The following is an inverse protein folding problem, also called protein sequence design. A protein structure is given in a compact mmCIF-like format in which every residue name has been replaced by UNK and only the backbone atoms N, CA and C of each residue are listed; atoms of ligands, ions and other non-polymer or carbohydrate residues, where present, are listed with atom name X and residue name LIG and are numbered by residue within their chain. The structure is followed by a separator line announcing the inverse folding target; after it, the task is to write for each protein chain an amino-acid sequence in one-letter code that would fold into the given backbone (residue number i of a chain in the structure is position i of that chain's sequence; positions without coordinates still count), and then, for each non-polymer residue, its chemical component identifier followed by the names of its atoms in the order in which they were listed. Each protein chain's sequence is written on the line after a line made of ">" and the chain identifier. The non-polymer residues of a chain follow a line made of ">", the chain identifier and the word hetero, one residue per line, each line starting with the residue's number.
data_IF_639085213464
#
_entry.id   IF_639085213464
#
_cell.length_a   1.000
_cell.length_b   1.000
_cell.length_c   1.000
_cell.angle_alpha   90.00
_cell.angle_beta   90.00
_cell.angle_gamma   90.00
#
_symmetry.space_group_name_H-M   'P 1'
#
loop_
_entity.id
_entity.type
_entity.pdbx_description
1 polymer ?
#
# COMPACT_ATOMS: atom_id res chain seq x y z
N UNK A 1 -5.94 1.73 -34.52
CA UNK A 1 -5.80 2.24 -33.32
C UNK A 1 -6.41 2.06 -32.24
N UNK A 2 -6.69 1.81 -31.11
CA UNK A 2 -7.59 1.69 -30.35
C UNK A 2 -7.62 3.04 -29.78
N UNK A 3 -8.82 3.76 -30.16
CA UNK A 3 -8.72 5.51 -28.90
C UNK A 3 -9.64 4.67 -27.75
N UNK A 4 -8.99 4.56 -26.92
CA UNK A 4 -9.51 4.70 -25.30
C UNK A 4 -10.02 5.88 -25.17
N UNK A 5 -11.31 5.86 -24.67
CA UNK A 5 -11.42 7.28 -23.88
C UNK A 5 -11.63 7.30 -22.40
N UNK A 6 -10.96 8.80 -22.22
CA UNK A 6 -11.17 8.56 -20.17
C UNK A 6 -12.72 8.23 -20.13
N UNK A 7 -12.61 7.96 -18.61
CA UNK A 7 -14.29 7.90 -17.95
C UNK A 7 -14.53 8.72 -17.42
N UNK A 8 -13.37 9.82 -17.40
CA UNK A 8 -13.52 10.83 -16.46
C UNK A 8 -13.98 12.57 -17.63
N UNK A 9 -13.16 12.32 -18.81
CA UNK A 9 -13.51 13.61 -19.49
C UNK A 9 -14.12 13.48 -20.79
N UNK A 10 -14.25 11.65 -20.94
CA UNK A 10 -15.10 11.22 -22.17
C UNK A 10 -13.98 12.01 -23.76
N UNK A 11 -12.58 12.45 -23.54
CA UNK A 11 -11.93 12.77 -24.10
C UNK A 11 -11.20 11.63 -25.04
N UNK A 12 -11.77 11.30 -26.21
CA UNK A 12 -10.60 10.28 -27.05
C UNK A 12 -9.21 10.67 -27.07
N UNK A 13 -8.72 9.54 -26.58
CA UNK A 13 -7.13 9.93 -26.10
C UNK A 13 -6.08 8.47 -27.18
N UNK A 14 -5.35 9.10 -27.71
CA UNK A 14 -4.15 7.93 -28.33
C UNK A 14 -2.90 8.23 -26.90
N UNK A 15 -2.33 6.33 -26.90
CA UNK A 15 -1.67 6.32 -25.75
C UNK A 15 -0.40 6.81 -26.11
N UNK A 16 0.15 8.38 -25.51
CA UNK A 16 1.08 8.46 -25.11
C UNK A 16 1.89 8.12 -23.84
N UNK A 17 3.01 7.35 -24.32
CA UNK A 17 3.75 6.37 -23.58
C UNK A 17 4.32 7.16 -22.72
N UNK A 18 3.92 6.83 -21.30
CA UNK A 18 4.78 7.39 -20.27
C UNK A 18 5.02 6.71 -19.49
N UNK A 19 6.40 6.18 -19.62
CA UNK A 19 7.51 5.26 -18.79
C UNK A 19 7.70 5.81 -17.14
N UNK A 20 7.51 4.76 -16.26
CA UNK A 20 7.88 4.78 -14.88
C UNK A 20 7.72 3.59 -14.50
N UNK A 21 9.17 3.02 -13.26
CA UNK A 21 8.70 1.68 -12.52
C UNK A 21 8.59 0.72 -13.26
N UNK A 22 9.53 0.96 -14.53
CA UNK A 22 9.35 -0.45 -15.64
C UNK A 22 7.56 -0.53 -16.05
N UNK A 23 7.12 0.01 -16.25
CA UNK A 23 5.70 0.15 -16.51
C UNK A 23 5.32 1.18 -17.84
N UNK A 24 3.84 1.10 -18.47
CA UNK A 24 3.91 1.80 -19.19
C UNK A 24 2.52 2.17 -18.94
N UNK A 25 1.89 3.22 -19.22
CA UNK A 25 0.74 4.19 -19.12
C UNK A 25 0.41 5.07 -19.79
N UNK A 26 -0.82 5.43 -19.73
CA UNK A 26 -1.55 6.39 -20.93
C UNK A 26 -2.28 7.37 -20.17
N UNK A 27 -2.39 8.63 -19.99
CA UNK A 27 -2.84 9.59 -19.05
C UNK A 27 -4.30 10.99 -19.62
N UNK A 28 -5.34 11.07 -19.53
CA UNK A 28 -6.16 11.96 -19.93
C UNK A 28 -5.03 13.32 -20.36
N UNK A 29 -5.13 13.66 -21.33
CA UNK A 29 -3.83 15.25 -21.31
C UNK A 29 -5.28 16.44 -20.76
N UNK A 30 -6.24 16.32 -20.63
CA UNK A 30 -7.08 16.82 -20.32
C UNK A 30 -7.48 17.22 -18.40
N UNK A 31 -7.67 15.75 -17.75
CA UNK A 31 -7.48 15.71 -16.29
C UNK A 31 -6.64 15.05 -15.97
N UNK A 32 -5.43 14.81 -16.42
CA UNK A 32 -4.24 14.01 -15.97
C UNK A 32 -4.43 12.49 -15.45
N UNK A 33 -5.61 11.96 -15.09
CA UNK A 33 -5.47 10.83 -14.71
C UNK A 33 -5.29 9.73 -15.80
N UNK A 34 -4.78 8.51 -15.11
CA UNK A 34 -4.69 7.30 -15.77
C UNK A 34 -5.74 6.40 -15.81
N UNK A 35 -5.80 6.30 -17.62
CA UNK A 35 -7.04 6.04 -18.53
C UNK A 35 -6.24 4.27 -18.85
N UNK A 36 -5.71 4.04 -18.81
CA UNK A 36 -4.86 2.73 -18.78
C UNK A 36 -3.09 2.35 -18.66
N UNK A 37 -3.22 0.92 -18.35
CA UNK A 37 -1.64 0.25 -17.90
C UNK A 37 -1.80 -0.67 -18.86
N UNK A 38 -0.43 -1.05 -19.41
CA UNK A 38 0.29 -1.99 -20.18
C UNK A 38 0.26 -3.09 -19.28
N UNK A 39 -0.66 -4.10 -19.52
CA UNK A 39 -0.39 -5.11 -18.47
C UNK A 39 1.19 -6.45 -18.80
N UNK A 40 1.29 -7.31 -18.27
CA UNK A 40 2.29 -8.16 -17.96
C UNK A 40 2.50 -8.48 -19.43
N UNK A 41 1.61 -9.04 -20.50
CA UNK A 41 1.26 -9.36 -21.89
C UNK A 41 1.54 -8.56 -22.86
N UNK A 42 1.61 -7.03 -22.79
CA UNK A 42 1.57 -6.22 -23.70
C UNK A 42 0.33 -5.35 -24.09
N UNK A 43 -0.69 -5.90 -23.36
CA UNK A 43 -2.49 -5.42 -23.56
C UNK A 43 -2.26 -4.34 -22.50
N UNK A 44 -3.34 -3.46 -22.96
CA UNK A 44 -3.96 -2.17 -22.58
C UNK A 44 -4.47 -2.40 -21.97
N UNK A 45 -4.86 -2.74 -20.88
CA UNK A 45 -5.99 -2.63 -19.65
C UNK A 45 -6.33 -1.16 -19.06
N UNK A 46 -7.86 -0.66 -18.74
CA UNK A 46 -8.35 -0.07 -18.06
C UNK A 46 -7.48 -0.15 -16.08
N UNK A 47 -7.44 0.51 -15.67
CA UNK A 47 -6.63 0.18 -14.41
C UNK A 47 -7.79 -0.79 -13.92
N UNK A 48 -9.23 -0.97 -13.65
CA UNK A 48 -10.59 -2.05 -13.00
C UNK A 48 -9.84 -3.29 -13.48
N UNK A 49 -9.52 -3.08 -14.86
CA UNK A 49 -9.31 -4.44 -15.37
C UNK A 49 -8.16 -5.33 -15.27
N UNK A 50 -6.75 -4.77 -14.34
CA UNK A 50 -5.71 -4.74 -14.11
C UNK A 50 -6.29 -5.28 -12.58
N UNK A 51 -6.73 -4.97 -11.96
CA UNK A 51 -7.36 -5.40 -10.30
C UNK A 51 -7.87 -6.56 -10.22
N UNK A 52 -8.44 -7.10 -11.47
CA UNK A 52 -8.89 -8.33 -11.66
C UNK A 52 -7.90 -9.66 -11.81
N UNK A 53 -8.20 -10.58 -11.48
CA UNK A 53 -7.39 -12.00 -11.59
C UNK A 53 -8.20 -12.98 -11.33
N UNK A 54 -7.38 -14.26 -11.32
CA UNK A 54 -8.42 -15.49 -10.95
C UNK A 54 -9.26 -15.45 -9.64
N UNK A 55 -9.96 -16.20 -9.50
CA UNK A 55 -10.78 -16.17 -8.47
C UNK A 55 -10.35 -16.82 -7.74
N UNK A 56 -9.35 -17.38 -7.82
CA UNK A 56 -8.73 -18.36 -6.71
C UNK A 56 -7.56 -17.73 -5.77
N UNK A 57 -7.32 -16.45 -6.17
CA UNK A 57 -6.90 -15.16 -5.63
C UNK A 57 -7.19 -14.70 -4.52
N UNK A 58 -7.06 -14.68 -3.12
CA UNK A 58 -7.76 -14.94 -2.05
C UNK A 58 -6.87 -14.22 -0.74
N UNK A 59 -7.39 -13.00 0.16
CA UNK A 59 -6.48 -13.00 1.40
C UNK A 59 -5.05 -11.81 0.93
N UNK A 60 -4.32 -11.94 1.82
CA UNK A 60 -2.93 -11.07 1.65
C UNK A 60 -1.83 -12.01 1.19
N UNK A 61 -1.04 -11.63 -0.25
CA UNK A 61 -0.66 -11.97 -1.20
C UNK A 61 0.37 -11.54 -1.28
N UNK A 62 2.27 -12.15 -0.84
CA UNK A 62 3.02 -10.82 -1.15
C UNK A 62 3.49 -10.87 -2.90
N UNK A 63 3.71 -9.89 -2.81
CA UNK A 63 4.02 -9.15 -4.43
C UNK A 63 5.18 -9.55 -4.88
N UNK A 64 5.44 -10.54 -5.93
CA UNK A 64 6.65 -11.46 -6.15
C UNK A 64 6.51 -11.30 -7.78
N UNK A 65 5.56 -11.41 -8.81
CA UNK A 65 5.50 -11.03 -10.04
C UNK A 65 6.00 -9.93 -10.65
N UNK A 66 5.87 -9.28 -11.67
CA UNK A 66 5.83 -8.53 -12.50
C UNK A 66 4.38 -8.07 -12.56
N UNK A 67 3.09 -8.93 -12.76
CA UNK A 67 1.79 -8.81 -12.92
C UNK A 67 1.38 -7.93 -11.49
N UNK A 68 1.97 -8.81 -10.21
CA UNK A 68 1.68 -8.13 -9.29
C UNK A 68 2.07 -6.71 -8.72
N UNK A 69 3.38 -6.56 -9.35
CA UNK A 69 3.45 -5.07 -9.47
C UNK A 69 3.09 -4.14 -10.00
N UNK A 70 2.44 -4.45 -11.17
CA UNK A 70 1.65 -3.65 -12.22
C UNK A 70 0.52 -3.21 -11.57
N UNK A 71 -0.29 -4.75 -10.89
CA UNK A 71 -1.35 -4.50 -9.55
C UNK A 71 -1.07 -3.01 -8.67
N UNK A 72 -0.05 -3.48 -7.74
CA UNK A 72 0.24 -2.96 -6.34
C UNK A 72 0.61 -1.01 -7.82
N UNK A 73 1.23 -1.26 -8.31
CA UNK A 73 1.34 0.38 -9.25
C UNK A 73 -0.27 1.31 -9.05
N UNK A 74 -0.98 0.37 -9.87
CA UNK A 74 -2.57 0.76 -10.00
C UNK A 74 -3.21 0.98 -8.72
N UNK A 75 -3.17 0.24 -7.76
CA UNK A 75 -3.62 0.69 -5.89
C UNK A 75 -2.64 1.62 -5.92
N UNK A 76 -1.67 1.81 -5.51
CA UNK A 76 -1.03 2.94 -5.11
C UNK A 76 -1.35 4.47 -5.83
N UNK A 77 -0.40 4.52 -7.01
CA UNK A 77 -0.64 5.51 -8.26
C UNK A 77 -1.79 5.83 -8.68
N UNK A 78 -2.97 5.11 -8.81
CA UNK A 78 -4.19 5.28 -9.48
C UNK A 78 -5.51 5.05 -8.53
N UNK A 79 -5.60 4.50 -7.92
CA UNK A 79 -6.74 4.11 -7.22
C UNK A 79 -6.65 4.80 -5.84
N UNK A 80 -5.75 5.01 -5.31
CA UNK A 80 -5.28 5.85 -4.04
C UNK A 80 -4.89 6.98 -4.65
N UNK A 81 -3.67 7.38 -5.35
CA UNK A 81 -3.55 8.80 -5.76
C UNK A 81 -4.34 9.46 -6.74
N UNK A 82 -4.95 9.26 -7.53
CA UNK A 82 -5.73 9.82 -8.25
C UNK A 82 -7.59 9.68 -7.95
N UNK A 83 -8.10 8.41 -8.20
CA UNK A 83 -9.19 8.33 -7.61
C UNK A 83 -10.48 8.18 -6.39
N UNK A 84 -9.61 7.56 -5.31
CA UNK A 84 -10.04 7.52 -4.00
C UNK A 84 -9.08 8.35 -2.91
N UNK A 85 -8.22 8.85 -3.01
CA UNK A 85 -7.80 9.68 -1.93
C UNK A 85 -8.55 10.70 -1.02
N UNK A 86 -8.46 10.87 0.00
CA UNK A 86 -9.48 11.82 0.67
C UNK A 86 -8.32 12.83 1.31
N UNK A 87 -8.86 14.08 1.60
CA UNK A 87 -8.29 14.85 2.00
C UNK A 87 -7.71 14.78 3.36
N UNK A 88 -7.83 13.98 4.05
CA UNK A 88 -7.23 13.69 5.56
C UNK A 88 -6.73 12.55 5.39
N UNK A 89 -6.79 11.84 4.14
CA UNK A 89 -5.80 10.43 3.85
C UNK A 89 -3.97 11.33 3.90
N UNK A 90 -3.40 10.83 4.68
CA UNK A 90 -1.71 10.70 4.88
C UNK A 90 -1.29 10.51 3.82
N UNK A 91 -0.21 11.51 3.05
CA UNK A 91 0.04 10.65 1.85
C UNK A 91 1.44 10.48 1.86
N UNK A 92 1.47 9.40 1.34
CA UNK A 92 2.59 8.01 1.17
C UNK A 92 3.31 8.29 -0.09
N UNK A 93 4.56 8.59 -0.26
CA UNK A 93 5.05 8.50 -0.82
C UNK A 93 5.22 7.25 -2.19
N UNK A 94 5.47 7.12 -3.02
CA UNK A 94 6.10 5.68 -4.18
C UNK A 94 6.53 4.77 -3.38
N UNK A 95 6.14 3.90 -3.01
CA UNK A 95 6.93 2.49 -2.53
C UNK A 95 8.45 2.59 -3.58
N UNK A 96 9.39 2.22 -2.77
CA UNK A 96 11.11 2.41 -3.79
C UNK A 96 10.79 0.90 -4.06
N UNK A 97 11.52 0.21 -5.26
CA UNK A 97 12.11 -0.50 -6.32
C UNK A 97 12.38 -2.19 -5.06
N UNK A 98 13.12 -1.32 -3.65
CA UNK A 98 13.33 -2.42 -2.65
C UNK A 98 12.55 -2.65 -1.19
N UNK A 99 11.26 -2.41 -1.38
CA UNK A 99 10.44 -2.69 -0.85
C UNK A 99 9.73 -3.53 -0.89
N UNK A 100 9.03 -4.44 0.11
CA UNK A 100 8.56 -5.45 -0.03
C UNK A 100 6.65 -5.14 0.34
N UNK A 101 5.88 -5.82 -0.31
CA UNK A 101 4.90 -5.49 -0.44
C UNK A 101 3.67 -6.55 -0.23
N UNK A 102 2.41 -6.66 0.36
CA UNK A 102 1.63 -7.76 0.22
C UNK A 102 0.29 -6.98 -0.64
N UNK A 103 -0.52 -7.35 -1.56
CA UNK A 103 -1.95 -6.98 -2.15
C UNK A 103 -2.59 -7.92 -1.36
N UNK A 104 -3.84 -7.30 -0.76
CA UNK A 104 -5.30 -8.07 -0.44
C UNK A 104 -6.10 -8.05 -1.39
N UNK A 105 -6.45 -9.79 -1.67
CA UNK A 105 -7.86 -10.47 -2.64
C UNK A 105 -8.32 -10.17 -2.23
N UNK A 106 -9.70 -10.44 -3.02
CA UNK A 106 -11.23 -10.61 -2.28
C UNK A 106 -11.88 -11.49 -3.82
N UNK A 107 -11.83 -12.79 -3.94
CA UNK A 107 -12.30 -13.28 -4.87
C UNK A 107 -11.68 -12.78 -6.12
N UNK A 108 -10.39 -12.84 -6.39
CA UNK A 108 -9.95 -12.42 -7.61
C UNK A 108 -9.47 -11.28 -8.17
N UNK A 109 -10.83 -10.15 -7.30
CA UNK A 109 -9.79 -8.55 -7.18
C UNK A 109 -9.01 -8.41 -6.33
N UNK A 110 -8.10 -7.38 -6.53
CA UNK A 110 -7.27 -6.77 -5.84
C UNK A 110 -8.01 -5.40 -4.71
N UNK A 111 -8.13 -5.48 -3.77
CA UNK A 111 -8.97 -4.66 -2.53
C UNK A 111 -8.25 -3.64 -2.18
N UNK A 112 -6.79 -3.81 -1.61
CA UNK A 112 -6.07 -3.12 -0.80
C UNK A 112 -4.54 -3.36 -1.02
N UNK A 113 -3.71 -3.19 -0.58
CA UNK A 113 -2.32 -3.20 -0.18
C UNK A 113 -1.11 -2.98 0.83
N UNK A 114 -0.60 -2.93 1.65
CA UNK A 114 0.43 -2.49 2.48
C UNK A 114 1.69 -2.79 1.87
N UNK A 115 2.76 -1.57 2.05
CA UNK A 115 4.50 -2.38 1.83
C UNK A 115 4.70 -2.05 3.41
N UNK A 116 6.04 -2.87 3.36
CA UNK A 116 6.96 -2.77 4.09
C UNK A 116 8.51 -2.62 3.44
N UNK A 117 8.96 -2.39 4.79
CA UNK A 117 10.60 -2.12 4.81
C UNK A 117 11.26 -3.44 5.75
N UNK A 118 11.98 -4.10 5.29
CA UNK A 118 11.98 -5.80 5.97
C UNK A 118 13.09 -4.82 7.36
N UNK A 119 13.50 -5.63 8.11
CA UNK A 119 14.65 -5.26 9.19
C UNK A 119 16.05 -5.62 8.33
N UNK A 120 17.25 -4.56 8.36
CA UNK A 120 18.43 -5.02 7.87
C UNK A 120 18.37 -4.35 6.23
N UNK A 121 16.89 -3.99 5.89
CA UNK A 121 17.10 -3.26 4.20
C UNK A 121 18.05 -2.24 4.52
N UNK A 122 18.80 -1.92 3.53
CA UNK A 122 19.81 -0.81 3.46
C UNK A 122 19.17 0.52 2.78
N UNK A 123 19.22 1.38 3.88
CA UNK A 123 18.26 2.51 3.68
C UNK A 123 19.46 3.97 3.03
N UNK A 124 19.59 4.51 1.69
CA UNK A 124 20.63 4.93 0.59
C UNK A 124 21.98 4.68 0.41
N UNK A 125 22.57 5.13 0.02
CA UNK A 125 23.41 3.91 -0.94
C UNK A 125 24.88 4.06 0.71
N UNK A 126 25.20 4.45 1.50
CA UNK A 126 26.46 4.51 2.32
C UNK A 126 25.84 3.80 3.92
N UNK A 127 25.63 4.19 4.59
CA UNK A 127 25.44 4.07 6.13
C UNK A 127 24.53 3.29 7.20
N UNK A 128 23.33 3.17 6.59
CA UNK A 128 22.24 2.94 7.31
C UNK A 128 21.08 2.06 7.31
N UNK A 129 20.81 1.03 8.01
CA UNK A 129 19.97 -0.06 7.54
C UNK A 129 18.54 0.10 8.47
N UNK A 130 17.66 -0.49 8.12
CA UNK A 130 16.26 -0.78 8.82
C UNK A 130 16.48 -1.46 10.13
N UNK A 131 16.37 -1.27 11.63
CA UNK A 131 16.65 -1.48 12.62
C UNK A 131 15.17 -2.36 13.02
N UNK A 132 13.81 -2.34 12.76
CA UNK A 132 12.87 -3.30 12.44
C UNK A 132 12.19 -3.13 10.89
N UNK A 133 11.56 -4.34 11.50
CA UNK A 133 10.11 -4.50 10.05
C UNK A 133 9.20 -3.49 10.02
N UNK A 134 8.98 -2.54 8.92
CA UNK A 134 8.92 -0.92 9.41
C UNK A 134 7.50 -1.10 8.04
N UNK A 135 6.55 -1.39 8.28
CA UNK A 135 5.44 -0.97 7.50
C UNK A 135 5.49 0.41 7.05
N UNK A 136 4.98 0.94 5.94
CA UNK A 136 5.69 2.55 5.34
C UNK A 136 4.21 2.67 4.99
N UNK A 137 4.09 2.36 3.48
CA UNK A 137 2.43 2.30 3.45
C UNK A 137 1.21 1.43 3.22
N UNK A 138 -0.11 1.84 3.36
CA UNK A 138 -1.04 0.61 4.28
C UNK A 138 -2.85 1.77 3.48
N UNK A 139 -3.10 0.64 2.24
CA UNK A 139 -3.82 1.35 1.59
C UNK A 139 -5.52 0.09 1.35
N UNK A 140 -6.81 0.65 1.86
CA UNK A 140 -7.55 -0.10 1.41
C UNK A 140 -8.84 0.77 0.80
N UNK A 141 -9.53 0.21 -0.70
CA UNK A 141 -9.76 0.72 -1.20
C UNK A 141 -11.48 1.04 -0.72
N UNK A 142 -11.90 2.26 -1.23
CA UNK A 142 -13.15 2.80 -0.06
C UNK A 142 -14.25 2.25 -0.48
N UNK A 143 -14.72 1.10 -1.15
CA UNK A 143 -15.48 0.67 -1.40
C UNK A 143 -15.77 -0.95 0.06
N UNK A 144 -14.64 -1.14 0.31
CA UNK A 144 -14.17 -2.27 0.74
C UNK A 144 -13.66 -1.85 2.50
N UNK A 145 -13.57 -0.64 2.69
CA UNK A 145 -12.93 0.04 3.96
C UNK A 145 -14.43 -0.36 4.81
N UNK A 146 -13.67 -0.72 6.33
CA UNK A 146 -14.80 -1.24 7.25
C UNK A 146 -15.33 -2.43 7.41
N UNK A 147 -14.44 -3.44 6.87
CA UNK A 147 -14.70 -4.89 7.05
C UNK A 147 -13.35 -5.44 7.66
N UNK A 148 -12.42 -4.97 8.42
CA UNK A 148 -11.78 -5.38 9.12
C UNK A 148 -10.14 -5.51 8.76
N UNK A 149 -9.64 -5.37 6.74
CA UNK A 149 -9.13 -5.48 6.74
C UNK A 149 -7.68 -5.03 6.65
N UNK A 150 -7.43 -3.71 7.30
CA UNK A 150 -6.73 -3.44 7.72
C UNK A 150 -6.35 -3.99 9.30
N UNK A 151 -7.21 -4.46 10.42
CA UNK A 151 -7.15 -5.75 11.16
C UNK A 151 -6.46 -6.88 10.87
N UNK A 152 -6.92 -7.23 9.78
CA UNK A 152 -6.32 -8.49 8.92
C UNK A 152 -4.81 -8.50 8.29
N UNK A 153 -4.16 -7.29 7.78
CA UNK A 153 -3.05 -6.82 7.92
C UNK A 153 -2.42 -6.85 8.90
N UNK A 154 -3.00 -6.20 10.00
CA UNK A 154 -2.01 -7.00 11.50
C UNK A 154 -1.68 -8.06 11.64
N UNK A 155 -2.49 -8.79 11.55
CA UNK A 155 -2.67 -10.24 11.55
C UNK A 155 -2.07 -11.11 10.75
N UNK A 156 -1.60 -10.55 9.50
CA UNK A 156 -0.53 -10.96 8.81
C UNK A 156 0.71 -10.81 8.87
N UNK A 157 1.24 -9.53 9.13
CA UNK A 157 2.62 -8.85 8.99
C UNK A 157 3.46 -9.26 10.36
N UNK A 158 2.40 -9.88 11.30
CA UNK A 158 2.48 -10.31 12.88
C UNK A 158 2.73 -12.12 12.87
N UNK A 159 2.45 -12.63 11.68
CA UNK A 159 2.17 -13.43 11.56
C UNK A 159 3.40 -14.06 11.01
N UNK A 160 3.48 -13.26 9.64
CA UNK A 160 5.25 -13.18 8.91
C UNK A 160 6.84 -13.14 9.65
N UNK A 161 6.32 -12.17 10.69
CA UNK A 161 7.36 -12.17 11.44
C UNK A 161 7.38 -12.00 13.29
N UNK A 162 7.38 -13.41 13.57
CA UNK A 162 6.57 -13.87 15.39
C UNK A 162 7.35 -13.34 15.97
N UNK A 163 8.93 -13.71 15.70
CA UNK A 163 9.75 -13.17 16.41
C UNK A 163 10.31 -11.88 16.19
N UNK A 164 9.78 -11.06 15.39
CA UNK A 164 10.50 -9.22 15.09
C UNK A 164 9.18 -8.63 16.07
N UNK A 165 9.50 -7.20 16.62
CA UNK A 165 8.72 -6.56 16.50
C UNK A 165 8.46 -5.85 15.06
N UNK A 166 7.13 -5.18 14.87
CA UNK A 166 6.84 -4.67 13.74
C UNK A 166 6.61 -3.01 14.21
N UNK A 167 6.86 -2.51 13.11
CA UNK A 167 7.02 -0.41 13.17
C UNK A 167 5.89 -0.14 12.03
N UNK A 168 5.95 1.06 12.11
CA UNK A 168 5.39 1.78 11.46
C UNK A 168 6.12 2.92 11.06
N UNK A 169 6.08 3.56 9.90
CA UNK A 169 6.93 4.83 9.63
C UNK A 169 5.53 5.76 10.21
N UNK A 170 6.28 7.16 10.50
CA UNK A 170 5.31 8.33 11.04
C UNK A 170 5.61 8.72 9.52
N UNK A 171 4.01 9.50 9.65
CA UNK A 171 3.29 9.62 10.37
C UNK A 171 2.16 8.97 10.12
N UNK A 172 1.46 8.76 11.25
CA UNK A 172 0.65 7.28 11.60
C UNK A 172 -0.86 8.31 11.66
N UNK A 173 -2.14 7.64 9.99
CA UNK A 173 -3.30 8.47 9.89
C UNK A 173 -4.31 8.05 11.51
N UNK A 174 -4.75 9.14 11.66
CA UNK A 174 -6.13 8.46 13.14
C UNK A 174 -6.87 7.35 12.98
N UNK A 175 -6.98 7.05 11.74
CA UNK A 175 -7.45 5.74 11.02
C UNK A 175 -6.69 4.23 11.37
N UNK A 176 -5.40 4.59 11.16
CA UNK A 176 -4.79 3.36 11.08
C UNK A 176 -4.06 3.19 13.12
N UNK A 177 -4.11 4.33 13.32
CA UNK A 177 -4.71 4.30 15.24
C UNK A 177 -5.48 3.81 15.43
N UNK A 178 -6.81 4.19 14.93
CA UNK A 178 -7.84 3.59 15.69
C UNK A 178 -7.92 2.01 15.49
N UNK A 179 -7.34 1.37 14.50
CA UNK A 179 -7.17 0.37 13.99
C UNK A 179 -6.15 -0.29 14.89
N UNK A 180 -4.90 0.05 14.99
CA UNK A 180 -4.07 -0.68 16.23
C UNK A 180 -4.53 -0.71 17.62
N UNK A 181 -4.95 0.09 17.87
CA UNK A 181 -5.62 0.13 19.34
C UNK A 181 -6.57 -0.87 19.45
N UNK A 182 -7.72 -0.95 18.44
CA UNK A 182 -8.32 -1.98 18.71
C UNK A 182 -7.88 -3.47 18.60
N UNK A 183 -6.61 -3.65 17.96
CA UNK A 183 -5.98 -5.12 17.71
C UNK A 183 -5.41 -5.21 18.95
N UNK A 184 -4.74 -4.46 19.28
CA UNK A 184 -3.97 -4.51 20.34
C UNK A 184 -4.46 -4.74 22.03
N UNK A 185 -6.08 -4.25 22.09
CA UNK A 185 -6.89 -4.78 23.45
C UNK A 185 -7.37 -5.70 23.01
N UNK A 186 -7.50 -6.03 22.40
CA UNK A 186 -7.78 -7.88 21.77
C UNK A 186 -6.55 -8.82 21.92
N UNK A 187 -5.26 -8.10 21.39
CA UNK A 187 -4.06 -9.07 21.81
C UNK A 187 -3.08 -8.31 22.77
N UNK A 188 -3.52 -8.86 24.12
CA UNK A 188 -2.24 -7.50 25.22
C UNK A 188 -1.03 -7.93 25.20
N UNK A 189 -0.66 -9.55 24.53
CA UNK A 189 0.49 -10.06 24.10
C UNK A 189 1.49 -9.16 23.38
N UNK A 190 0.53 -8.37 22.34
CA UNK A 190 1.49 -7.35 21.38
C UNK A 190 1.57 -5.92 21.51
N UNK A 191 1.35 -5.57 22.59
CA UNK A 191 1.51 -4.08 23.29
C UNK A 191 2.77 -3.77 23.09
N UNK A 192 3.21 -4.42 23.57
CA UNK A 192 4.87 -4.03 23.62
C UNK A 192 5.45 -4.71 21.98
N UNK A 193 4.64 -5.08 20.61
CA UNK A 193 5.40 -5.69 20.10
C UNK A 193 5.23 -4.53 18.70
N UNK A 194 4.01 -3.69 18.87
CA UNK A 194 4.04 -2.55 17.90
C UNK A 194 4.50 -1.14 18.05
N UNK A 195 5.15 -0.36 17.21
CA UNK A 195 5.78 0.73 17.17
C UNK A 195 5.44 1.78 16.25
N UNK A 196 5.90 3.27 16.13
CA UNK A 196 5.55 4.02 15.79
C UNK A 196 7.26 4.40 15.57
N UNK A 197 8.06 4.40 14.02
CA UNK A 197 9.48 4.84 13.58
C UNK A 197 9.11 6.04 13.15
N UNK A 198 10.25 6.93 13.51
CA UNK A 198 10.87 7.99 12.97
C UNK A 198 12.21 7.54 11.63
N UNK A 199 12.60 7.54 10.62
CA UNK A 199 13.52 7.37 9.66
C UNK A 199 14.20 5.36 9.69
N UNK A 200 15.25 5.24 10.18
CA UNK A 200 15.16 3.64 9.88
C UNK A 200 15.04 2.68 11.53
N UNK A 201 14.45 3.66 12.24
CA UNK A 201 13.82 2.98 13.48
C UNK A 201 15.08 2.86 14.64
N UNK A 202 15.58 3.33 14.36
CA UNK A 202 17.16 3.42 15.62
C UNK A 202 16.39 4.02 16.78
N UNK A 203 17.33 3.03 18.02
CA UNK A 203 17.08 3.70 19.66
C UNK A 203 17.02 5.11 19.72
N UNK A 204 16.11 5.53 20.08
CA UNK A 204 15.51 6.60 20.48
C UNK A 204 14.54 7.48 19.57
N UNK A 205 14.03 6.72 18.58
CA UNK A 205 13.51 7.24 17.52
C UNK A 205 12.30 6.09 17.25
N UNK A 206 11.79 5.21 18.41
CA UNK A 206 10.86 4.56 18.58
C UNK A 206 9.44 4.59 19.63
N UNK A 207 8.34 4.64 19.34
CA UNK A 207 7.64 4.91 19.99
C UNK A 207 6.73 4.01 20.31
N UNK A 208 6.26 3.16 21.22
CA UNK A 208 5.63 2.23 21.97
C UNK A 208 3.71 2.53 21.05
N UNK A 209 3.27 1.77 19.99
CA UNK A 209 1.69 2.07 19.73
C UNK A 209 0.81 1.99 20.76
N UNK A 210 1.25 1.16 21.48
CA UNK A 210 -0.02 0.77 22.51
C UNK A 210 -0.07 2.29 23.61
N UNK A 211 1.20 3.42 23.77
CA UNK A 211 1.13 4.26 25.07
C UNK A 211 0.78 5.52 23.90
N UNK A 212 0.75 5.48 22.75
CA UNK A 212 0.36 6.63 21.46
C UNK A 212 -1.20 6.86 21.29
N UNK A 213 -1.61 5.51 21.09
CA UNK A 213 -3.13 5.44 20.63
C UNK A 213 -3.96 5.41 21.94
N UNK A 214 -3.45 5.50 23.35
CA UNK A 214 -4.44 5.74 24.27
C UNK A 214 -4.32 7.42 24.62
N UNK A 215 -3.44 8.31 24.28
CA UNK A 215 -3.42 10.12 24.88
C UNK A 215 -4.14 10.67 23.98
N UNK A 216 -4.79 9.91 22.56
CA UNK A 216 -6.21 11.13 21.61
C UNK A 216 -7.12 10.74 22.04
N UNK A 217 -7.70 11.49 23.09
CA UNK A 217 -8.26 12.06 24.05
C UNK A 217 -8.27 13.96 23.82
N UNK A 218 -8.51 14.45 23.37
CA UNK A 218 -9.05 15.37 23.10
C UNK A 218 -9.99 15.34 22.95
#
# INVERSE_FOLDING_TARGET
>A
MITIKCHSCNEPISPDDVEGYNLKYAKCHKCTKCIAVLNADGIWCSPEQILKDSPERNGWIQVNTQHDRIVLYVLSQVMYRQLERQEQDVVFDEPDPQDQAAILWQHGEAIGFYTFKPKGLVFNTMVESYQMTTVDSVFIRTAHRRHGHATSMLTHITSCFPQQDIAFSSPISDNMCKVVRKYLNKNPGLREKLWQVEGTGREGDRKLLWYCTRRKKK
#
